data_IF_243415121056
#
_entry.id   IF_243415121056
#
_cell.length_a   1.000
_cell.length_b   1.000
_cell.length_c   1.000
_cell.angle_alpha   90.00
_cell.angle_beta   90.00
_cell.angle_gamma   90.00
#
_symmetry.space_group_name_H-M   'P 1'
#
loop_
_entity.id
_entity.type
_entity.pdbx_description
1 polymer ?
#
# COMPACT_ATOMS: atom_id res chain seq x y z
N UNK A 1 7.50 -0.36 8.55
CA UNK A 1 8.13 -0.10 6.99
C UNK A 1 6.82 0.74 6.39
N UNK A 2 6.16 1.53 6.99
CA UNK A 2 5.57 2.19 6.16
C UNK A 2 6.31 3.60 5.50
N UNK A 3 6.88 4.16 6.06
CA UNK A 3 8.33 5.37 5.37
C UNK A 3 8.97 4.91 4.36
N UNK A 4 9.68 3.82 4.42
CA UNK A 4 10.10 3.27 3.43
C UNK A 4 9.43 2.39 2.37
N UNK A 5 8.22 2.04 2.67
CA UNK A 5 7.33 1.77 1.20
C UNK A 5 6.76 2.69 0.10
N UNK A 6 6.05 4.09 1.16
CA UNK A 6 5.12 4.95 0.76
C UNK A 6 6.95 5.38 -0.05
N UNK A 7 7.66 5.96 0.63
CA UNK A 7 9.01 6.96 0.47
C UNK A 7 9.68 6.09 -1.40
N UNK A 8 9.64 4.85 -1.66
CA UNK A 8 9.65 3.72 -2.73
C UNK A 8 8.23 4.12 -3.95
N UNK A 9 7.41 3.54 -3.25
CA UNK A 9 6.26 3.42 -4.77
C UNK A 9 5.77 4.92 -4.67
N UNK A 10 5.76 5.43 -3.70
CA UNK A 10 4.86 7.09 -3.88
C UNK A 10 5.39 7.86 -4.74
N UNK A 11 6.98 7.96 -3.78
CA UNK A 11 8.07 8.96 -4.09
C UNK A 11 8.70 8.64 -4.95
N UNK A 12 9.88 7.97 -5.14
CA UNK A 12 10.79 7.50 -6.20
C UNK A 12 9.86 6.78 -7.64
N UNK A 13 9.49 5.61 -7.36
CA UNK A 13 8.73 5.03 -8.18
C UNK A 13 7.53 5.83 -9.13
N UNK A 14 6.88 6.29 -8.56
CA UNK A 14 5.95 7.67 -8.94
C UNK A 14 6.49 8.66 -9.81
N UNK A 15 7.52 9.24 -9.53
CA UNK A 15 8.23 10.09 -10.28
C UNK A 15 8.90 9.26 -11.06
N UNK A 16 9.59 8.39 -11.05
CA UNK A 16 10.10 7.93 -12.23
C UNK A 16 9.20 7.41 -13.72
N UNK A 17 8.06 7.06 -13.13
CA UNK A 17 7.02 6.71 -13.96
C UNK A 17 6.16 7.54 -14.24
N UNK A 18 5.74 8.85 -13.54
CA UNK A 18 5.80 9.75 -14.47
C UNK A 18 6.34 10.71 -14.99
N UNK A 19 7.83 10.43 -14.93
CA UNK A 19 8.49 11.63 -16.32
C UNK A 19 8.64 10.40 -17.43
N UNK A 20 8.35 9.26 -17.18
CA UNK A 20 8.37 8.01 -18.98
C UNK A 20 6.60 8.06 -18.65
N UNK A 21 6.00 7.92 -18.48
CA UNK A 21 4.65 7.45 -18.37
C UNK A 21 3.33 8.73 -18.58
N UNK A 22 3.90 9.97 -17.51
CA UNK A 22 2.47 10.48 -17.32
C UNK A 22 2.42 10.60 -16.10
N UNK A 23 1.17 10.98 -15.52
CA UNK A 23 1.21 10.89 -14.41
C UNK A 23 0.03 9.69 -13.97
N UNK A 24 -1.38 9.59 -15.00
CA UNK A 24 -1.32 8.34 -14.60
C UNK A 24 -0.97 6.63 -14.92
N UNK A 25 0.27 7.15 -15.68
CA UNK A 25 0.93 5.91 -16.22
C UNK A 25 2.06 5.23 -15.04
N UNK A 26 2.44 6.86 -14.02
CA UNK A 26 3.35 6.43 -13.25
C UNK A 26 2.38 6.39 -11.57
N UNK A 27 1.07 5.99 -11.70
CA UNK A 27 0.13 5.86 -10.78
C UNK A 27 0.01 4.26 -11.02
N UNK A 28 -0.30 3.74 -12.39
CA UNK A 28 -0.64 2.65 -12.36
C UNK A 28 0.64 1.26 -12.01
N UNK A 29 1.75 2.36 -12.55
CA UNK A 29 3.24 1.21 -12.33
C UNK A 29 3.60 1.09 -11.00
N UNK A 30 3.62 2.47 -10.12
CA UNK A 30 3.29 2.45 -8.73
C UNK A 30 2.58 1.18 -8.03
N UNK A 31 1.29 1.26 -8.15
CA UNK A 31 0.57 0.43 -7.55
C UNK A 31 0.24 -1.21 -8.21
N UNK A 32 0.54 -1.03 -9.61
CA UNK A 32 1.31 -2.16 -9.97
C UNK A 32 2.48 -3.29 -8.96
N UNK A 33 3.32 -2.58 -8.88
CA UNK A 33 4.61 -2.74 -8.50
C UNK A 33 4.12 -2.67 -6.71
N UNK A 34 3.74 -2.35 -6.08
CA UNK A 34 3.12 -2.37 -4.71
C UNK A 34 2.23 -3.42 -4.43
N UNK A 35 1.17 -3.76 -5.23
CA UNK A 35 0.87 -5.22 -5.37
C UNK A 35 1.65 -6.67 -5.43
N UNK A 36 2.78 -6.62 -6.78
CA UNK A 36 3.03 -7.66 -6.63
C UNK A 36 4.17 -7.62 -5.80
N UNK A 37 4.60 -6.34 -5.27
CA UNK A 37 5.74 -6.89 -4.10
C UNK A 37 5.12 -7.99 -2.76
N UNK A 38 3.56 -8.15 -2.64
CA UNK A 38 3.25 -8.87 -1.47
C UNK A 38 3.20 -10.24 -1.95
N UNK A 39 3.71 -10.83 -3.04
CA UNK A 39 3.64 -12.08 -3.42
C UNK A 39 4.51 -12.61 -2.24
N UNK A 40 5.79 -12.38 -2.10
CA UNK A 40 6.35 -13.25 -0.75
C UNK A 40 5.66 -12.90 0.35
N UNK A 41 4.73 -12.11 0.85
CA UNK A 41 4.33 -12.09 1.68
C UNK A 41 2.92 -13.28 2.08
N UNK A 42 2.22 -13.45 0.82
CA UNK A 42 1.46 -14.11 0.94
C UNK A 42 1.54 -15.44 1.00
N UNK A 43 2.67 -15.98 0.10
CA UNK A 43 2.86 -17.02 0.27
C UNK A 43 3.44 -17.51 1.40
N UNK A 44 4.19 -16.45 2.04
CA UNK A 44 4.80 -16.91 4.06
C UNK A 44 3.38 -16.86 4.74
N UNK A 45 2.47 -16.71 4.53
CA UNK A 45 1.17 -16.61 5.05
C UNK A 45 -0.03 -17.48 5.21
N UNK A 46 0.17 -18.24 3.61
CA UNK A 46 -1.00 -18.63 3.01
C UNK A 46 -1.93 -17.85 2.50
N UNK A 47 -2.24 -17.22 2.10
CA UNK A 47 -3.54 -16.09 1.83
C UNK A 47 -3.23 -16.19 0.47
N UNK A 48 -4.70 -16.26 -0.54
CA UNK A 48 -4.78 -15.55 -1.71
C UNK A 48 -3.80 -15.22 -2.44
N UNK A 49 -3.23 -15.55 -2.97
CA UNK A 49 -2.11 -15.05 -3.86
C UNK A 49 -2.51 -13.90 -4.79
N UNK A 50 -3.46 -14.20 -5.58
CA UNK A 50 -4.31 -13.42 -6.43
C UNK A 50 -5.36 -12.43 -5.57
N UNK A 51 -5.83 -12.48 -4.82
CA UNK A 51 -6.88 -12.04 -3.92
C UNK A 51 -5.50 -10.50 -3.14
N UNK A 52 -4.56 -11.28 -2.78
CA UNK A 52 -3.43 -10.10 -1.77
C UNK A 52 -3.21 -9.10 -2.86
N UNK A 53 -2.51 -9.86 -3.91
CA UNK A 53 -1.98 -8.74 -5.29
C UNK A 53 -2.86 -7.94 -5.56
N UNK A 54 -3.97 -8.26 -5.81
CA UNK A 54 -5.61 -7.02 -5.99
C UNK A 54 -5.59 -6.31 -5.13
N UNK A 55 -5.76 -6.49 -4.19
CA UNK A 55 -5.94 -5.80 -2.40
C UNK A 55 -4.88 -4.67 -2.47
N UNK A 56 -4.05 -5.20 -1.86
CA UNK A 56 -2.49 -4.26 -2.05
C UNK A 56 -2.48 -3.06 -3.09
N UNK A 57 -2.50 -3.84 -4.54
CA UNK A 57 -2.88 -3.09 -5.89
C UNK A 57 -3.65 -1.97 -6.00
N UNK A 58 -4.98 -2.31 -5.57
CA UNK A 58 -6.11 -1.36 -5.19
C UNK A 58 -5.31 -0.44 -4.36
N UNK A 59 -4.85 -0.80 -3.12
CA UNK A 59 -4.79 -0.09 -2.05
C UNK A 59 -3.39 1.02 -2.24
N UNK A 60 -2.64 0.55 -3.27
CA UNK A 60 -1.47 1.64 -3.61
C UNK A 60 -2.07 2.55 -4.35
N UNK A 61 -2.84 2.32 -5.64
CA UNK A 61 -3.83 3.24 -6.33
C UNK A 61 -4.43 3.67 -5.67
N UNK A 62 -5.08 4.26 -4.86
CA UNK A 62 -5.75 5.06 -3.58
C UNK A 62 -4.64 6.13 -3.11
N UNK A 63 -3.67 5.44 -2.35
CA UNK A 63 -2.14 5.88 -2.43
C UNK A 63 -2.04 6.85 -2.92
N UNK A 64 -1.54 6.41 -4.22
CA UNK A 64 -0.77 7.24 -6.00
C UNK A 64 -1.85 8.14 -5.73
N UNK A 65 -3.48 8.04 -5.91
CA UNK A 65 -4.58 9.15 -5.72
C UNK A 65 -4.16 10.17 -4.85
N UNK A 66 -4.22 9.60 -3.53
CA UNK A 66 -4.22 10.67 -2.29
C UNK A 66 -2.82 11.47 -2.38
N UNK A 67 -1.33 10.95 -3.02
CA UNK A 67 -0.50 11.60 -3.18
C UNK A 67 -0.85 12.89 -4.10
N UNK A 68 -1.09 12.39 -5.34
CA UNK A 68 -1.61 13.35 -6.82
C UNK A 68 -2.68 14.65 -6.19
N UNK A 69 -3.52 14.18 -5.31
CA UNK A 69 -4.65 15.00 -5.08
C UNK A 69 -3.90 15.98 -3.40
N UNK A 70 -3.31 15.51 -2.75
CA UNK A 70 -2.49 16.40 -1.67
C UNK A 70 -1.53 17.45 -2.06
N UNK A 71 -0.89 16.77 -3.50
CA UNK A 71 0.61 17.38 -3.48
C UNK A 71 1.91 16.72 -2.11
N UNK A 72 1.09 15.91 -1.24
CA UNK A 72 1.89 15.48 -0.14
C UNK A 72 2.10 13.98 -0.35
N UNK A 73 3.72 13.67 -0.12
CA UNK A 73 4.14 12.04 0.56
C UNK A 73 3.37 12.27 1.71
N UNK A 74 3.14 12.54 2.69
CA UNK A 74 2.65 12.79 4.46
C UNK A 74 1.30 12.34 4.83
N UNK A 75 0.73 12.54 3.22
CA UNK A 75 -1.32 12.05 2.80
C UNK A 75 -1.19 10.52 2.95
N UNK A 76 -0.65 9.79 2.10
CA UNK A 76 -0.62 8.40 1.84
C UNK A 76 0.08 7.90 3.19
N UNK A 77 1.03 8.21 3.36
CA UNK A 77 1.74 7.78 4.79
C UNK A 77 1.31 7.79 6.09
N UNK A 78 0.57 8.82 6.49
CA UNK A 78 -0.55 8.49 7.18
C UNK A 78 -1.83 8.09 7.28
N UNK A 79 -2.31 7.54 5.97
CA UNK A 79 -3.21 7.02 5.76
C UNK A 79 -2.58 5.19 6.17
N UNK A 80 -1.13 5.02 5.15
CA UNK A 80 -0.91 3.50 5.35
C UNK A 80 -1.13 3.62 7.00
N UNK A 81 -0.56 4.33 7.58
CA UNK A 81 -0.01 3.86 8.94
C UNK A 81 -1.25 3.75 9.91
N UNK A 82 -2.56 4.21 9.85
CA UNK A 82 -3.59 4.34 10.12
C UNK A 82 -4.28 2.89 10.03
N UNK A 83 -4.25 2.75 8.84
CA UNK A 83 -4.64 1.35 7.93
C UNK A 83 -4.07 0.31 8.92
N UNK A 84 -2.58 0.16 8.78
CA UNK A 84 -1.46 -0.90 9.50
C UNK A 84 -2.09 -1.14 11.03
N UNK A 85 -2.19 -0.01 11.68
CA UNK A 85 -2.70 -0.06 13.09
C UNK A 85 -3.46 -0.04 13.31
N UNK A 86 -4.85 0.64 12.66
CA UNK A 86 -6.34 -0.48 12.62
C UNK A 86 -6.28 -1.90 12.84
N UNK A 87 -5.85 -2.69 11.91
CA UNK A 87 -5.83 -3.51 11.51
C UNK A 87 -5.05 -4.59 12.62
N UNK A 88 -3.77 -3.66 13.25
CA UNK A 88 -3.33 -4.51 14.30
C UNK A 88 -3.69 -4.44 15.87
N UNK A 89 -5.03 -3.27 15.78
CA UNK A 89 -5.72 -3.21 16.79
C UNK A 89 -6.85 -4.06 16.81
N UNK A 90 -7.58 -4.72 15.84
CA UNK A 90 -8.52 -5.01 15.33
C UNK A 90 -8.20 -7.24 15.90
N UNK A 91 -6.90 -7.01 15.41
CA UNK A 91 -6.28 -8.28 15.68
C UNK A 91 -6.53 -8.24 17.19
N UNK A 92 -5.78 -7.72 17.84
CA UNK A 92 -5.71 -7.46 19.48
C UNK A 92 -7.04 -7.70 20.19
N UNK A 93 -7.83 -6.89 19.64
CA UNK A 93 -9.53 -6.94 19.96
C UNK A 93 -10.30 -8.23 19.62
N UNK A 94 -9.66 -9.06 19.26
CA UNK A 94 -10.47 -10.11 18.97
C UNK A 94 -10.11 -11.07 19.26
N UNK A 95 -8.61 -11.20 19.44
CA UNK A 95 -8.03 -11.98 20.51
C UNK A 95 -8.07 -11.63 22.11
N UNK A 96 -8.54 -10.78 22.53
CA UNK A 96 -8.71 -10.51 23.42
C UNK A 96 -10.45 -10.95 24.14
N UNK A 97 -11.27 -10.70 23.01
CA UNK A 97 -12.77 -11.41 23.20
C UNK A 97 -12.61 -13.00 23.16
N UNK A 98 -11.70 -13.88 22.01
CA UNK A 98 -11.71 -15.04 22.03
C UNK A 98 -11.02 -15.88 23.15
N UNK A 99 -10.89 -15.13 24.71
CA UNK A 99 -10.25 -15.20 25.68
C UNK A 99 -11.22 -15.08 27.24
N UNK A 100 -12.33 -14.10 26.66
CA UNK A 100 -13.21 -14.16 28.02
C UNK A 100 -14.15 -15.11 27.69
#
# INVERSE_FOLDING_TARGET
TVWSEESAYRGALAAAGSAAFGARGGRLLQATAFGLSHVADARATGEPLAGTVLVTGIAGWLFGWLADRSGSLAAPLLAHLAINEAGAVAVLGVRRALRD
#
